data_IF_854079267478
#
_entry.id   IF_854079267478
#
_cell.length_a   1.000
_cell.length_b   1.000
_cell.length_c   1.000
_cell.angle_alpha   90.00
_cell.angle_beta   90.00
_cell.angle_gamma   90.00
#
_symmetry.space_group_name_H-M   'P 1'
#
loop_
_entity.id
_entity.type
_entity.pdbx_description
1 polymer ?
#
# COMPACT_ATOMS: atom_id res chain seq x y z
N UNK A 1 6.21 9.78 -2.67
CA UNK A 1 6.55 10.39 -3.77
C UNK A 1 6.30 9.50 -5.72
N UNK A 2 5.13 9.00 -5.39
CA UNK A 2 4.79 8.27 -6.51
C UNK A 2 4.07 9.06 -7.04
N UNK A 3 3.26 10.13 -6.68
CA UNK A 3 2.70 11.20 -7.37
C UNK A 3 2.87 11.92 -9.19
N UNK A 4 4.69 11.53 -9.02
CA UNK A 4 5.46 11.91 -9.97
C UNK A 4 5.54 10.88 -11.55
N UNK A 5 4.67 9.19 -10.69
CA UNK A 5 4.91 8.33 -11.34
C UNK A 5 4.20 8.85 -13.41
N UNK A 6 4.63 9.56 -14.23
CA UNK A 6 4.23 10.23 -15.12
C UNK A 6 4.74 8.84 -16.21
N UNK A 7 3.62 8.86 -17.90
CA UNK A 7 3.93 8.39 -18.91
C UNK A 7 5.84 7.93 -19.59
N UNK A 8 6.67 9.49 -18.91
CA UNK A 8 7.78 9.17 -18.97
C UNK A 8 8.34 8.12 -18.10
N UNK A 9 8.17 7.90 -17.01
CA UNK A 9 8.71 7.05 -15.89
C UNK A 9 8.58 5.78 -16.17
N UNK A 10 7.14 5.36 -16.74
CA UNK A 10 6.71 4.19 -17.52
C UNK A 10 7.59 3.73 -18.34
N UNK A 11 8.01 4.57 -19.19
CA UNK A 11 8.80 3.69 -20.61
C UNK A 11 9.95 4.15 -19.82
N UNK A 12 10.89 4.68 -19.32
CA UNK A 12 11.85 4.26 -18.90
C UNK A 12 11.93 3.01 -18.12
N UNK A 13 10.85 2.52 -17.33
CA UNK A 13 11.03 1.46 -16.87
C UNK A 13 10.78 0.18 -17.65
N UNK A 14 9.89 0.47 -18.62
CA UNK A 14 9.97 -0.50 -19.92
C UNK A 14 11.48 -0.41 -20.58
N UNK A 15 12.06 0.06 -21.11
CA UNK A 15 13.65 0.30 -21.74
C UNK A 15 14.34 -0.59 -20.83
N UNK A 16 13.73 -0.13 -19.39
CA UNK A 16 15.01 -0.67 -18.68
C UNK A 16 14.63 -2.41 -17.98
N UNK A 17 13.34 -2.62 -18.02
CA UNK A 17 13.37 -4.15 -18.64
C UNK A 17 13.27 -4.82 -19.71
N UNK A 18 13.23 -4.36 -20.72
CA UNK A 18 13.45 -4.71 -22.19
C UNK A 18 15.31 -4.73 -22.12
N UNK A 19 15.88 -4.00 -21.18
CA UNK A 19 17.38 -4.16 -21.26
C UNK A 19 18.34 -5.49 -20.88
N UNK A 20 17.48 -5.41 -19.23
CA UNK A 20 17.72 -5.91 -18.68
C UNK A 20 16.83 -7.95 -18.66
N UNK A 21 15.98 -7.77 -19.26
CA UNK A 21 15.47 -9.33 -19.53
C UNK A 21 15.71 -9.62 -20.47
N UNK A 22 15.63 -8.87 -21.50
CA UNK A 22 15.34 -9.13 -23.23
C UNK A 22 14.60 -8.35 -23.63
N UNK A 23 13.68 -7.86 -25.17
CA UNK A 23 12.43 -7.69 -25.18
C UNK A 23 12.30 -9.00 -25.78
N UNK A 24 12.43 -10.11 -26.38
CA UNK A 24 12.29 -11.83 -26.54
C UNK A 24 11.75 -12.70 -25.62
N UNK A 25 11.82 -11.98 -24.25
CA UNK A 25 11.89 -13.02 -22.91
C UNK A 25 11.29 -12.28 -22.08
N UNK A 26 10.80 -11.12 -22.05
CA UNK A 26 9.95 -10.48 -21.15
C UNK A 26 8.43 -11.03 -21.76
N UNK A 27 7.98 -10.71 -22.91
CA UNK A 27 6.69 -11.20 -23.15
C UNK A 27 6.26 -12.57 -22.70
N UNK A 28 7.20 -13.84 -23.03
CA UNK A 28 7.20 -15.23 -22.69
C UNK A 28 7.46 -15.13 -21.08
N UNK A 29 7.78 -14.62 -20.38
CA UNK A 29 8.03 -14.45 -18.79
C UNK A 29 6.79 -13.82 -18.03
N UNK A 30 5.99 -12.66 -18.66
CA UNK A 30 4.81 -12.32 -18.31
C UNK A 30 3.74 -12.63 -18.49
N UNK A 31 3.81 -13.71 -19.82
CA UNK A 31 2.72 -15.05 -19.99
C UNK A 31 2.52 -15.99 -19.11
N UNK A 32 3.84 -16.59 -18.43
CA UNK A 32 3.93 -17.66 -17.81
C UNK A 32 3.76 -17.00 -16.12
N UNK A 33 3.59 -16.11 -16.04
CA UNK A 33 3.46 -15.47 -14.78
C UNK A 33 2.16 -15.27 -14.49
N UNK A 34 1.26 -14.37 -15.77
CA UNK A 34 0.24 -14.46 -15.85
C UNK A 34 -0.73 -15.77 -15.67
N UNK A 35 -0.43 -17.35 -16.06
CA UNK A 35 -0.99 -18.13 -16.67
C UNK A 35 -0.82 -18.98 -14.78
N UNK A 36 0.30 -18.48 -14.68
CA UNK A 36 0.56 -19.67 -12.75
C UNK A 36 -0.21 -18.57 -11.98
N UNK A 37 -0.33 -16.89 -12.22
CA UNK A 37 -1.47 -16.32 -11.08
C UNK A 37 -3.07 -16.95 -11.56
N UNK A 38 -3.22 -16.89 -12.57
CA UNK A 38 -4.51 -18.07 -12.95
C UNK A 38 -4.81 -18.98 -12.81
N UNK A 39 -3.67 -19.38 -12.25
CA UNK A 39 -4.12 -21.50 -11.69
C UNK A 39 -4.09 -20.94 -10.30
N UNK A 40 -3.12 -20.01 -9.82
CA UNK A 40 -3.63 -19.47 -8.47
C UNK A 40 -4.97 -18.89 -7.94
N UNK A 41 -5.51 -18.53 -8.72
CA UNK A 41 -7.08 -18.18 -8.50
C UNK A 41 -7.86 -18.69 -8.62
N UNK A 42 -7.77 -20.15 -9.57
CA UNK A 42 -8.45 -21.40 -9.82
C UNK A 42 -8.49 -22.19 -8.61
N UNK A 43 -7.39 -22.48 -7.90
CA UNK A 43 -6.60 -23.09 -6.46
C UNK A 43 -7.77 -22.55 -5.13
N UNK A 44 -7.79 -21.08 -5.41
CA UNK A 44 -7.61 -20.39 -3.88
C UNK A 44 -9.25 -20.54 -4.39
N UNK A 45 -9.99 -20.55 -5.71
CA UNK A 45 -11.22 -20.30 -4.88
C UNK A 45 -12.46 -21.44 -4.95
N UNK A 46 -11.29 -22.61 -5.99
CA UNK A 46 -12.05 -24.46 -5.06
C UNK A 46 -11.90 -24.44 -3.97
N UNK A 47 -10.58 -23.90 -3.26
CA UNK A 47 -10.63 -24.11 -1.66
C UNK A 47 -11.97 -23.34 -0.85
N UNK A 48 -12.05 -22.16 -1.31
CA UNK A 48 -12.83 -21.26 -0.61
C UNK A 48 -14.22 -21.96 -1.13
N UNK A 49 -14.89 -22.63 -2.46
CA UNK A 49 -15.83 -23.27 -2.52
C UNK A 49 -15.76 -24.31 -1.88
N UNK A 50 -15.02 -25.05 -1.57
CA UNK A 50 -14.86 -26.28 -0.35
C UNK A 50 -15.47 -26.03 0.49
N UNK A 51 -14.61 -25.11 1.53
CA UNK A 51 -14.52 -23.89 2.85
C UNK A 51 -16.01 -24.07 2.96
N UNK A 52 -16.86 -23.40 1.75
CA UNK A 52 -17.79 -22.76 2.10
C UNK A 52 -18.92 -23.99 2.02
N UNK A 53 -18.65 -25.07 1.30
CA UNK A 53 -19.70 -26.41 1.44
C UNK A 53 -19.32 -27.22 2.23
N UNK A 54 -18.15 -27.20 2.87
CA UNK A 54 -18.17 -27.77 4.75
C UNK A 54 -18.50 -27.45 5.76
N UNK A 55 -18.18 -26.33 6.18
CA UNK A 55 -17.89 -25.36 7.14
C UNK A 55 -19.62 -25.34 7.47
N UNK A 56 -20.71 -24.90 6.03
CA UNK A 56 -22.08 -24.12 6.28
C UNK A 56 -22.03 -22.89 6.72
N UNK A 57 -23.17 -22.13 6.78
CA UNK A 57 -23.46 -20.74 6.91
C UNK A 57 -22.86 -20.18 8.59
N UNK A 58 -22.13 -21.17 9.01
CA UNK A 58 -21.79 -20.88 10.43
C UNK A 58 -20.18 -20.12 10.32
N UNK A 59 -19.53 -20.14 8.90
CA UNK A 59 -18.64 -19.14 8.69
C UNK A 59 -19.16 -17.51 8.77
N UNK A 60 -20.63 -17.43 8.37
CA UNK A 60 -20.83 -15.95 8.17
C UNK A 60 -20.85 -15.25 9.03
N UNK A 61 -20.80 -15.72 10.81
CA UNK A 61 -20.41 -14.46 11.33
C UNK A 61 -18.63 -13.86 11.91
N UNK A 62 -18.50 -14.93 11.50
CA UNK A 62 -16.69 -15.08 11.07
C UNK A 62 -16.21 -13.33 10.10
N UNK A 63 -15.70 -12.25 10.21
CA UNK A 63 -15.57 -10.97 9.42
C UNK A 63 -14.57 -11.69 8.47
N UNK A 64 -14.91 -12.32 7.82
CA UNK A 64 -14.06 -12.73 6.45
C UNK A 64 -13.90 -11.05 5.30
N UNK A 65 -14.69 -10.09 5.31
CA UNK A 65 -14.27 -8.98 4.44
C UNK A 65 -13.08 -8.08 5.11
N UNK A 66 -12.76 -8.84 6.20
CA UNK A 66 -11.75 -8.16 6.82
C UNK A 66 -10.13 -8.62 6.44
N UNK A 67 -10.68 -10.23 5.91
CA UNK A 67 -9.41 -11.27 5.73
C UNK A 67 -9.28 -10.63 4.41
N UNK A 68 -10.10 -9.93 3.56
CA UNK A 68 -9.93 -10.08 2.04
C UNK A 68 -8.56 -9.81 1.75
N UNK A 69 -7.90 -10.19 0.94
CA UNK A 69 -6.13 -10.00 0.45
C UNK A 69 -6.15 -9.05 -0.28
N UNK A 70 -7.53 -8.49 -1.05
CA UNK A 70 -7.25 -6.84 -1.23
C UNK A 70 -7.07 -6.16 -0.23
N UNK A 71 -8.31 -5.85 0.68
CA UNK A 71 -8.06 -5.01 1.69
C UNK A 71 -7.21 -5.02 2.68
N UNK A 72 -6.44 -6.12 2.80
CA UNK A 72 -5.20 -6.46 3.42
C UNK A 72 -4.11 -5.95 2.72
N UNK A 73 -3.97 -6.10 1.28
CA UNK A 73 -2.90 -5.70 0.52
C UNK A 73 -3.10 -4.10 0.40
N UNK A 74 -3.76 -3.98 0.65
CA UNK A 74 -4.43 -2.10 0.48
C UNK A 74 -4.08 -1.74 1.30
N UNK A 75 -4.57 -2.04 2.85
CA UNK A 75 -4.17 -1.65 3.64
C UNK A 75 -2.70 -1.72 4.45
N UNK A 76 -1.30 -2.84 3.77
CA UNK A 76 -0.38 -3.09 4.06
C UNK A 76 0.60 -1.82 2.73
N UNK A 77 0.35 -1.71 2.03
CA UNK A 77 0.98 -1.24 1.27
C UNK A 77 0.39 0.45 0.91
N UNK A 78 -0.06 0.71 1.42
CA UNK A 78 -1.18 2.49 1.31
C UNK A 78 -0.40 3.28 2.90
N UNK A 79 -0.60 1.77 3.94
CA UNK A 79 -0.34 2.64 5.42
C UNK A 79 1.37 2.87 5.50
N UNK A 80 2.05 1.34 4.80
CA UNK A 80 3.71 1.72 4.78
C UNK A 80 4.36 3.32 3.60
N UNK A 81 3.55 3.50 3.16
CA UNK A 81 3.98 5.16 1.93
C UNK A 81 3.42 6.02 3.42
N UNK A 82 2.34 6.11 3.58
CA UNK A 82 2.24 7.04 4.65
C UNK A 82 3.52 7.41 5.71
N UNK A 83 4.01 6.63 6.30
CA UNK A 83 4.69 6.70 7.32
C UNK A 83 6.26 6.75 6.94
N UNK A 84 6.83 6.99 5.22
CA UNK A 84 7.89 7.60 5.38
C UNK A 84 7.89 9.16 5.38
N UNK A 85 7.81 9.67 6.36
CA UNK A 85 8.02 10.96 6.90
C UNK A 85 9.25 11.62 6.84
N UNK A 86 10.37 11.97 6.32
CA UNK A 86 11.37 12.37 6.10
C UNK A 86 11.50 13.27 7.68
N UNK A 87 10.62 13.27 8.48
CA UNK A 87 10.52 14.47 9.64
C UNK A 87 11.16 13.84 10.59
N UNK A 88 11.10 12.22 11.28
CA UNK A 88 11.55 11.60 12.03
C UNK A 88 12.93 12.55 12.28
N UNK A 89 13.35 13.54 13.14
CA UNK A 89 14.06 14.00 13.50
C UNK A 89 13.98 15.51 14.10
N UNK A 90 13.16 16.25 14.03
CA UNK A 90 12.86 18.00 14.61
C UNK A 90 11.82 17.50 15.77
N UNK A 91 12.21 17.67 16.64
CA UNK A 91 11.41 18.20 18.11
C UNK A 91 10.49 19.72 17.26
N UNK A 92 9.87 19.50 16.92
CA UNK A 92 8.66 20.77 16.82
C UNK A 92 8.87 21.68 18.47
N UNK A 93 10.07 22.42 18.34
CA UNK A 93 9.82 23.07 20.11
C UNK A 93 9.56 24.44 18.60
N UNK A 94 8.14 24.79 18.76
CA UNK A 94 7.49 26.07 18.35
C UNK A 94 7.79 27.12 19.93
N UNK A 95 9.03 27.39 19.48
CA UNK A 95 9.49 28.47 21.13
C UNK A 95 10.71 29.19 20.21
N UNK A 96 9.59 30.13 19.32
CA UNK A 96 10.62 31.25 18.66
C UNK A 96 9.79 31.55 17.41
N UNK A 97 8.79 31.42 17.03
CA UNK A 97 8.37 31.82 15.88
C UNK A 97 7.58 33.64 16.08
N UNK A 98 8.06 34.30 15.44
CA UNK A 98 7.50 35.86 16.22
C UNK A 98 6.54 35.68 16.42
N UNK A 99 5.50 36.47 17.30
CA UNK A 99 4.38 36.41 17.53
C UNK A 99 3.72 37.72 16.47
N UNK A 100 2.66 37.32 15.94
CA UNK A 100 1.80 38.32 15.18
C UNK A 100 1.41 39.68 16.11
N UNK A 101 1.71 40.54 15.30
CA UNK A 101 0.81 41.64 16.14
C UNK A 101 -0.50 41.63 16.70
N UNK A 102 -0.52 41.37 18.06
CA UNK A 102 -1.87 41.39 19.14
C UNK A 102 -2.14 39.90 19.31
N UNK A 103 -0.91 38.99 18.60
CA UNK A 103 -1.41 37.40 19.39
C UNK A 103 -1.12 37.32 20.98
N UNK A 104 -1.32 37.41 21.98
CA UNK A 104 -1.58 36.77 22.91
C UNK A 104 -0.06 35.70 23.43
N UNK A 105 0.80 36.01 23.96
CA UNK A 105 1.74 35.08 24.09
C UNK A 105 1.12 33.94 25.04
N UNK A 106 0.96 32.30 24.62
CA UNK A 106 0.87 31.03 25.01
C UNK A 106 0.98 31.24 26.28
N UNK A 107 0.04 31.48 26.93
CA UNK A 107 0.11 30.95 28.61
C UNK A 107 -0.81 29.63 28.93
N UNK A 108 0.20 29.26 30.20
CA UNK A 108 -0.29 27.91 30.66
C UNK A 108 -0.91 28.11 31.90
N UNK A 109 -2.12 27.27 31.77
CA UNK A 109 -3.22 27.63 33.15
C UNK A 109 -2.61 26.48 33.77
N UNK A 110 -1.71 25.82 33.76
CA UNK A 110 -1.61 24.27 34.37
C UNK A 110 -0.38 24.94 35.51
N UNK A 111 0.54 25.66 35.84
CA UNK A 111 1.13 26.31 36.37
C UNK A 111 0.65 27.03 37.67
N UNK A 112 0.13 26.26 38.28
CA UNK A 112 -1.05 27.24 39.90
C UNK A 112 -0.26 25.82 41.08
#
# INVERSE_FOLDING_TARGET
MFDSLGWGEIVVLLVLGLFVFGPDRLPGMAADAGRSLRKLRLYVKGMTDDLKSELGPELGDVDLASLHPRTFVQKHLFSDDDDLDPAVGRPRTRAGAPLADGEPAPWDPETT
#
